data_IF_267520604815
#
_entry.id   IF_267520604815
#
_cell.length_a   1.000
_cell.length_b   1.000
_cell.length_c   1.000
_cell.angle_alpha   90.00
_cell.angle_beta   90.00
_cell.angle_gamma   90.00
#
_symmetry.space_group_name_H-M   'P 1'
#
loop_
_entity.id
_entity.type
_entity.pdbx_description
1 polymer ?
#
# COMPACT_ATOMS: atom_id res chain seq x y z
N UNK A 1 16.37 -12.31 12.50
CA UNK A 1 17.39 -13.14 13.13
C UNK A 1 16.78 -14.51 13.36
N UNK A 2 15.46 -15.14 14.00
CA UNK A 2 14.89 -15.51 14.03
C UNK A 2 14.38 -16.98 13.67
N UNK A 3 14.71 -16.30 11.94
CA UNK A 3 13.97 -16.87 10.88
C UNK A 3 15.35 -17.51 10.22
N UNK A 4 16.59 -16.81 9.85
CA UNK A 4 17.68 -17.71 9.26
C UNK A 4 17.92 -19.23 9.30
N UNK A 5 18.01 -19.60 8.22
CA UNK A 5 18.29 -21.11 7.71
C UNK A 5 16.72 -21.67 7.87
N UNK A 6 15.59 -21.39 7.88
CA UNK A 6 14.66 -21.52 8.44
C UNK A 6 13.58 -21.63 6.78
N UNK A 7 14.49 -21.24 5.80
CA UNK A 7 13.81 -21.02 4.27
C UNK A 7 11.87 -20.42 4.42
N UNK A 8 11.78 -19.18 5.77
CA UNK A 8 10.63 -18.51 5.91
C UNK A 8 11.28 -17.29 4.90
N UNK A 9 10.38 -16.70 4.43
CA UNK A 9 10.21 -15.49 4.10
C UNK A 9 9.75 -14.32 4.55
N UNK A 10 9.78 -13.81 4.87
CA UNK A 10 9.38 -12.24 5.95
C UNK A 10 9.49 -10.95 4.64
N UNK A 11 7.63 -10.71 4.97
CA UNK A 11 7.38 -9.09 3.67
C UNK A 11 6.66 -8.11 4.53
N UNK A 12 6.71 -6.57 4.46
CA UNK A 12 6.37 -5.77 4.66
C UNK A 12 5.90 -4.89 3.48
N UNK A 13 4.30 -4.64 3.61
CA UNK A 13 4.32 -4.51 2.32
C UNK A 13 3.80 -2.66 2.88
N UNK A 14 3.79 -1.44 2.47
CA UNK A 14 3.76 -0.65 3.26
C UNK A 14 3.02 0.39 2.14
N UNK A 15 1.61 0.05 1.90
CA UNK A 15 1.32 1.32 0.45
C UNK A 15 1.24 2.79 1.59
N UNK A 16 1.17 3.50 0.54
CA UNK A 16 0.51 5.05 0.54
C UNK A 16 -1.30 5.11 0.68
N UNK A 17 -1.58 6.39 0.00
CA UNK A 17 -2.99 6.46 -0.21
C UNK A 17 -3.32 5.51 -1.41
N UNK A 18 -4.21 4.59 -0.96
CA UNK A 18 -5.03 3.59 -1.53
C UNK A 18 -6.51 3.93 -1.36
N UNK A 19 -7.46 3.78 -2.73
CA UNK A 19 -8.73 4.10 -2.44
C UNK A 19 -9.92 2.89 -2.31
N UNK A 20 -10.10 2.75 -0.61
CA UNK A 20 -10.30 1.77 -0.63
C UNK A 20 -11.43 2.17 0.66
N UNK A 21 -12.43 1.22 1.04
CA UNK A 21 -13.32 1.38 1.85
C UNK A 21 -12.18 1.68 3.24
N UNK A 22 -10.76 2.07 3.64
CA UNK A 22 -10.47 2.47 4.88
C UNK A 22 -10.84 3.20 4.99
N UNK A 23 -11.21 4.47 4.35
CA UNK A 23 -11.19 5.63 4.69
C UNK A 23 -12.66 5.76 5.23
N UNK A 24 -13.98 5.27 4.33
CA UNK A 24 -15.37 4.96 5.16
C UNK A 24 -15.23 4.42 6.49
N UNK A 25 -14.56 3.48 6.66
CA UNK A 25 -14.08 2.87 8.06
C UNK A 25 -13.47 3.82 9.24
N UNK A 26 -12.31 4.38 8.49
CA UNK A 26 -12.05 5.17 9.36
C UNK A 26 -12.80 6.41 9.48
N UNK A 27 -13.75 6.82 9.11
CA UNK A 27 -14.70 8.02 9.45
C UNK A 27 -15.65 7.53 9.65
N UNK A 28 -16.09 6.05 9.98
CA UNK A 28 -17.23 5.37 11.08
C UNK A 28 -18.47 5.74 9.64
N UNK A 29 -18.04 5.85 8.52
CA UNK A 29 -19.24 5.72 7.54
C UNK A 29 -19.38 6.99 7.22
N UNK A 30 -18.89 7.95 6.92
CA UNK A 30 -19.10 9.22 6.36
C UNK A 30 -18.38 9.11 5.17
N UNK A 31 -19.21 8.81 4.47
CA UNK A 31 -18.70 8.65 2.54
C UNK A 31 -18.05 9.79 2.50
N UNK A 32 -18.79 11.11 2.50
CA UNK A 32 -18.65 12.13 2.07
C UNK A 32 -16.82 12.85 2.09
N UNK A 33 -16.85 12.41 3.79
CA UNK A 33 -15.25 12.58 4.20
C UNK A 33 -14.83 11.69 3.63
N UNK A 34 -14.85 10.39 3.00
CA UNK A 34 -13.59 9.59 2.74
C UNK A 34 -13.18 9.79 1.71
N UNK A 35 -14.53 10.04 0.56
CA UNK A 35 -14.15 10.78 -1.04
C UNK A 35 -13.42 11.80 -1.16
N UNK A 36 -13.50 13.09 -0.07
CA UNK A 36 -12.18 13.96 0.35
C UNK A 36 -10.96 14.02 -0.07
N UNK A 37 -10.48 12.67 0.58
CA UNK A 37 -9.16 12.44 0.98
C UNK A 37 -8.56 12.20 -0.59
N UNK A 38 -9.30 11.44 -1.34
CA UNK A 38 -8.52 11.18 -2.80
C UNK A 38 -8.71 12.47 -3.78
N UNK A 39 -9.84 13.10 -3.63
CA UNK A 39 -10.13 14.42 -4.30
C UNK A 39 -9.06 14.91 -4.95
N UNK A 40 -8.76 15.29 -6.26
CA UNK A 40 -7.43 16.10 -6.74
C UNK A 40 -5.96 15.26 -7.14
N UNK A 41 -6.21 14.30 -7.55
CA UNK A 41 -4.86 12.88 -7.86
C UNK A 41 -5.85 11.94 -8.02
N UNK A 42 -4.65 10.77 -8.16
CA UNK A 42 -5.10 9.28 -9.28
C UNK A 42 -4.52 8.74 -7.90
N UNK A 43 -4.90 8.18 -6.67
CA UNK A 43 -4.54 7.54 -5.82
C UNK A 43 -4.53 5.55 -6.34
N UNK A 44 -3.56 5.28 -5.45
CA UNK A 44 -3.40 3.62 -5.73
C UNK A 44 -4.73 3.13 -5.70
N UNK A 45 -4.89 1.96 -6.26
CA UNK A 45 -6.40 0.97 -6.30
C UNK A 45 -5.78 -0.21 -5.36
N UNK A 46 -7.08 -0.77 -5.05
CA UNK A 46 -6.83 -2.22 -4.48
C UNK A 46 -5.90 -3.45 -5.12
N UNK A 47 -6.18 -3.21 -6.39
CA UNK A 47 -5.11 -4.35 -7.28
C UNK A 47 -3.88 -3.67 -7.67
N UNK A 48 -3.69 -2.60 -7.50
CA UNK A 48 -2.28 -2.39 -7.41
C UNK A 48 -1.23 -2.81 -6.56
N UNK A 49 -1.80 -2.83 -5.06
CA UNK A 49 -1.39 -3.59 -3.90
C UNK A 49 -1.16 -5.21 -4.11
N UNK A 50 -2.94 -5.51 -4.69
CA UNK A 50 -2.72 -6.92 -4.58
C UNK A 50 -1.77 -7.80 -5.62
N UNK A 51 -1.23 -6.71 -7.16
CA UNK A 51 -0.58 -7.23 -7.88
C UNK A 51 1.10 -7.16 -7.23
N UNK A 52 1.56 -6.42 -6.41
CA UNK A 52 2.39 -5.98 -5.46
C UNK A 52 2.90 -7.59 -4.76
N UNK A 53 1.60 -7.42 -4.04
CA UNK A 53 1.60 -9.18 -3.44
C UNK A 53 1.94 -9.93 -3.83
N UNK A 54 1.45 -10.06 -4.83
CA UNK A 54 1.16 -11.34 -6.24
C UNK A 54 3.03 -11.54 -6.44
N UNK A 55 3.70 -10.34 -6.68
CA UNK A 55 4.94 -9.93 -7.08
C UNK A 55 5.70 -10.44 -6.00
N UNK A 56 5.73 -10.05 -4.68
CA UNK A 56 6.66 -10.15 -3.61
C UNK A 56 6.70 -12.20 -3.50
N UNK A 57 5.17 -12.51 -3.35
CA UNK A 57 5.37 -13.79 -3.17
C UNK A 57 5.63 -14.75 -3.72
N UNK A 58 5.89 -14.58 -5.42
CA UNK A 58 5.83 -15.22 -6.51
C UNK A 58 7.54 -15.32 -6.94
N UNK A 59 8.37 -14.60 -6.19
CA UNK A 59 9.66 -14.57 -6.65
C UNK A 59 10.46 -16.04 -6.05
N UNK A 60 11.64 -16.23 -6.50
CA UNK A 60 12.18 -17.47 -6.15
C UNK A 60 12.74 -17.59 -4.61
N UNK A 61 12.28 -19.48 -4.00
CA UNK A 61 12.81 -18.85 -2.79
C UNK A 61 13.65 -18.40 -1.84
N UNK A 62 15.00 -18.61 -2.74
CA UNK A 62 15.62 -17.70 -2.03
C UNK A 62 15.70 -16.21 -2.10
N UNK A 63 14.90 -15.40 -2.76
CA UNK A 63 14.86 -14.17 -3.08
C UNK A 63 13.83 -13.63 -1.59
N UNK A 64 13.91 -12.69 -1.04
CA UNK A 64 13.05 -11.76 0.32
C UNK A 64 13.13 -10.58 -0.41
N UNK A 65 12.07 -10.36 -0.73
CA UNK A 65 11.66 -8.86 -0.41
C UNK A 65 10.97 -8.17 1.06
N UNK A 66 12.02 -7.80 1.65
CA UNK A 66 11.85 -7.72 3.07
C UNK A 66 10.91 -6.42 3.34
N UNK A 67 11.11 -5.30 2.65
CA UNK A 67 10.21 -4.21 3.01
C UNK A 67 10.05 -3.66 1.67
N UNK A 68 8.51 -3.43 1.34
CA UNK A 68 8.32 -2.35 0.30
C UNK A 68 7.65 -1.77 0.61
N UNK A 69 7.63 0.19 -0.36
CA UNK A 69 6.80 0.81 0.35
C UNK A 69 6.28 1.49 -1.55
N UNK A 70 4.71 1.84 -1.39
CA UNK A 70 4.56 2.16 -2.38
C UNK A 70 3.75 3.43 -2.29
N UNK A 71 3.74 4.33 -3.14
CA UNK A 71 2.85 5.54 -3.05
C UNK A 71 2.59 5.73 -4.15
N UNK A 72 0.95 6.07 -4.24
CA UNK A 72 0.50 6.84 -6.57
C UNK A 72 1.65 7.96 -6.13
N UNK A 73 1.81 8.17 -7.38
CA UNK A 73 2.59 9.06 -8.09
C UNK A 73 2.37 10.46 -7.56
N UNK A 74 1.57 11.24 -7.46
CA UNK A 74 1.50 12.35 -6.68
C UNK A 74 1.28 12.53 -4.65
N UNK A 75 1.94 11.37 -4.67
CA UNK A 75 2.40 11.32 -3.19
C UNK A 75 3.60 11.22 -2.97
N UNK A 76 4.21 12.27 -2.15
CA UNK A 76 5.60 12.28 -1.76
C UNK A 76 6.23 11.64 -0.33
N UNK A 77 5.27 11.67 0.57
CA UNK A 77 5.51 11.54 1.71
C UNK A 77 4.12 11.25 2.53
N UNK A 78 3.49 11.60 3.82
CA UNK A 78 2.74 11.23 4.63
C UNK A 78 1.80 12.13 4.59
N UNK A 79 1.95 13.40 4.56
CA UNK A 79 1.55 15.14 4.84
C UNK A 79 2.11 15.86 3.51
N UNK A 80 2.72 15.24 2.25
CA UNK A 80 3.00 15.78 1.11
C UNK A 80 2.35 15.43 -0.11
N UNK A 81 1.12 15.40 -0.39
CA UNK A 81 0.09 15.29 -1.87
C UNK A 81 -0.08 16.14 -3.11
N UNK A 82 0.49 16.24 -4.05
CA UNK A 82 0.18 16.90 -5.01
C UNK A 82 -1.38 16.75 -5.64
N UNK A 83 -1.96 17.94 -4.76
CA UNK A 83 -3.63 18.37 -5.37
C UNK A 83 -3.97 19.06 -6.33
N UNK A 84 -4.46 18.87 -6.96
CA UNK A 84 -4.98 19.52 -8.44
C UNK A 84 -6.09 20.69 -7.90
#
# INVERSE_FOLDING_TARGET
>A
LDLNGKGIRVAAINPGLVETEFSEVRFKGDTERAEKVYEGFIPLKPEDIADIIWFAVTRPPHVNIADLTVMCLDQASSTIVNKK
#
